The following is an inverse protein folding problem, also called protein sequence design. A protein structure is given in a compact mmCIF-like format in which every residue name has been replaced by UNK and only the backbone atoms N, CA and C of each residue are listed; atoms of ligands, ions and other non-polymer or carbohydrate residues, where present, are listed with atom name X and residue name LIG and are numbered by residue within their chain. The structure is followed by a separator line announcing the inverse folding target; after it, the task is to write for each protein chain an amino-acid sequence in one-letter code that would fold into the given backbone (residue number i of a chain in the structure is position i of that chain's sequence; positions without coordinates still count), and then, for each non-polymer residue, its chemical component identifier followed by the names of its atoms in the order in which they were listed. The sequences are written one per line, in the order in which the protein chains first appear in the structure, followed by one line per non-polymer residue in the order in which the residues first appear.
data_IF_927382657480
#
_entry.id   IF_927382657480
#
_cell.length_a   1.000
_cell.length_b   1.000
_cell.length_c   1.000
_cell.angle_alpha   90.00
_cell.angle_beta   90.00
_cell.angle_gamma   90.00
#
_symmetry.space_group_name_H-M   'P 1'
#
loop_
_entity.id
_entity.type
_entity.pdbx_description
1 polymer ?
#
# COMPACT_ATOMS: atom_id res chain seq x y z
N UNK A 1 -18.86 21.21 5.55
CA UNK A 1 -17.93 19.86 5.15
C UNK A 1 -17.08 20.59 4.10
N UNK A 2 -15.83 20.41 4.01
CA UNK A 2 -15.16 21.08 2.87
C UNK A 2 -14.82 19.74 1.38
N UNK A 3 -15.47 19.85 0.84
CA UNK A 3 -15.44 19.13 -0.48
C UNK A 3 -13.95 18.69 -0.60
N UNK A 4 -13.54 17.26 -0.68
CA UNK A 4 -11.78 16.47 -0.61
C UNK A 4 -11.66 17.29 -1.95
N UNK A 5 -10.36 17.85 -1.78
CA UNK A 5 -9.41 18.30 -3.12
C UNK A 5 -9.36 17.03 -3.76
N UNK A 6 -8.61 17.33 -4.67
CA UNK A 6 -8.18 16.67 -6.33
C UNK A 6 -7.48 15.30 -5.78
N UNK A 7 -6.54 15.65 -5.15
CA UNK A 7 -5.57 15.04 -4.16
C UNK A 7 -5.59 14.01 -3.09
N UNK A 8 -6.84 14.45 -2.71
CA UNK A 8 -7.42 13.59 -1.35
C UNK A 8 -8.18 12.46 -1.78
N UNK A 9 -8.76 12.85 -3.30
CA UNK A 9 -9.74 11.47 -3.79
C UNK A 9 -8.22 10.35 -4.48
N UNK A 10 -7.51 10.91 -4.97
CA UNK A 10 -6.22 10.20 -5.34
C UNK A 10 -5.88 9.31 -4.30
N UNK A 11 -5.48 9.82 -3.47
CA UNK A 11 -5.11 9.23 -1.71
C UNK A 11 -6.04 8.26 -1.40
N UNK A 12 -7.13 8.73 -1.24
CA UNK A 12 -7.61 8.01 -0.59
C UNK A 12 -8.56 6.40 -1.43
N UNK A 13 -8.17 7.05 -2.96
CA UNK A 13 -8.04 5.16 -3.87
C UNK A 13 -6.96 4.25 -3.71
N UNK A 14 -5.80 5.06 -3.50
CA UNK A 14 -4.75 4.54 -3.08
C UNK A 14 -4.72 3.55 -1.80
N UNK A 15 -5.40 4.36 -0.91
CA UNK A 15 -5.65 3.82 0.45
C UNK A 15 -6.49 2.29 0.63
N UNK A 16 -7.56 2.79 0.12
CA UNK A 16 -8.64 1.70 -0.60
C UNK A 16 -8.15 0.55 -0.68
N UNK A 17 -7.53 0.73 -1.87
CA UNK A 17 -7.13 -0.16 -2.84
C UNK A 17 -5.97 -1.04 -2.13
N UNK A 18 -4.95 -0.50 -1.42
CA UNK A 18 -4.44 -1.19 -0.87
C UNK A 18 -4.67 -2.09 0.62
N UNK A 19 -5.75 -1.76 0.91
CA UNK A 19 -6.42 -2.54 1.75
C UNK A 19 -7.45 -3.86 1.36
N UNK A 20 -7.74 -3.87 -0.04
CA UNK A 20 -8.49 -4.71 -0.21
C UNK A 20 -7.31 -5.62 -1.13
N UNK A 21 -5.75 -4.92 -1.71
CA UNK A 21 -4.40 -5.75 -2.49
C UNK A 21 -4.48 -6.58 -1.22
N UNK A 22 -4.07 -6.01 -0.03
CA UNK A 22 -3.39 -6.85 1.30
C UNK A 22 -4.24 -7.47 1.51
N UNK A 23 -5.38 -7.64 1.47
CA UNK A 23 -6.35 -8.57 1.96
C UNK A 23 -6.74 -10.17 1.18
N UNK A 24 -7.12 -9.22 -0.35
CA UNK A 24 -7.85 -10.01 -1.29
C UNK A 24 -6.86 -10.70 -2.28
N UNK A 25 -5.60 -10.09 -2.34
CA UNK A 25 -4.76 -10.10 -3.36
C UNK A 25 -5.02 -9.21 -5.34
N UNK A 26 -4.59 -9.03 -5.44
CA UNK A 26 -4.25 -8.25 -6.64
C UNK A 26 -5.31 -8.94 -8.01
N UNK A 27 -4.69 -9.98 -8.33
CA UNK A 27 -5.79 -10.01 -9.53
C UNK A 27 -6.94 -10.34 -9.20
N UNK A 28 -7.34 -11.17 -7.93
CA UNK A 28 -8.37 -11.18 -6.98
C UNK A 28 -9.56 -10.04 -6.67
N UNK A 29 -8.57 -8.38 -6.60
CA UNK A 29 -9.64 -7.25 -6.33
C UNK A 29 -9.65 -6.99 -7.76
N UNK A 30 -10.87 -6.95 -8.31
CA UNK A 30 -11.62 -6.41 -9.12
C UNK A 30 -11.39 -4.71 -9.15
N UNK A 31 -11.46 -3.88 -10.15
CA UNK A 31 -11.42 -2.22 -10.18
C UNK A 31 -12.69 -2.12 -9.61
N UNK A 32 -14.16 -2.48 -10.28
CA UNK A 32 -15.66 -1.87 -9.72
C UNK A 32 -15.75 -2.16 -8.02
N UNK A 33 -14.84 -3.05 -7.97
CA UNK A 33 -14.95 -2.91 -6.13
C UNK A 33 -14.08 -2.21 -5.26
N UNK A 34 -12.94 -1.50 -6.19
CA UNK A 34 -12.36 -0.86 -5.40
C UNK A 34 -13.24 0.93 -5.53
N UNK A 35 -13.89 1.01 -6.80
CA UNK A 35 -14.70 1.97 -7.16
C UNK A 35 -15.84 1.67 -5.81
N UNK A 36 -16.29 0.59 -5.58
CA UNK A 36 -17.32 0.68 -4.64
C UNK A 36 -17.42 0.86 -3.04
N UNK A 37 -16.01 0.23 -3.08
CA UNK A 37 -15.79 0.86 -1.35
C UNK A 37 -14.52 2.05 -1.21
N UNK A 38 -14.08 2.44 -2.50
CA UNK A 38 -13.61 3.98 -1.97
C UNK A 38 -14.93 5.10 -2.41
N UNK A 39 -16.21 4.19 -2.75
CA UNK A 39 -17.13 5.38 -2.69
C UNK A 39 -16.92 6.71 -3.61
N UNK A 40 -16.53 5.97 -5.06
CA UNK A 40 -15.74 7.11 -5.71
C UNK A 40 -17.03 7.14 -7.60
N UNK A 41 -16.85 8.11 -8.34
CA UNK A 41 -17.61 7.93 -9.52
C UNK A 41 -16.49 7.18 -10.52
N UNK A 42 -16.83 5.70 -11.19
CA UNK A 42 -16.22 5.05 -12.11
C UNK A 42 -15.20 6.33 -12.83
N UNK A 43 -15.80 7.17 -13.68
CA UNK A 43 -15.09 8.35 -14.53
C UNK A 43 -14.03 9.26 -13.34
N UNK A 44 -13.80 9.29 -12.01
CA UNK A 44 -13.42 9.67 -11.01
C UNK A 44 -12.25 8.87 -11.16
N UNK A 45 -12.41 7.73 -10.85
CA UNK A 45 -11.16 6.13 -10.58
C UNK A 45 -10.39 6.53 -11.78
N UNK A 46 -11.10 5.95 -13.37
CA UNK A 46 -9.99 6.27 -14.41
C UNK A 46 -8.97 7.35 -14.43
N UNK A 47 -10.00 8.58 -14.36
CA UNK A 47 -9.12 9.92 -14.35
C UNK A 47 -7.78 10.14 -13.59
N UNK A 48 -7.84 9.63 -12.28
CA UNK A 48 -6.96 8.98 -11.40
C UNK A 48 -5.47 8.16 -12.17
N UNK A 49 -6.51 6.59 -12.23
CA UNK A 49 -5.59 5.36 -12.57
C UNK A 49 -6.06 4.81 -14.07
N UNK A 50 -5.44 5.44 -14.85
CA UNK A 50 -5.74 4.67 -16.32
C UNK A 50 -6.49 3.27 -16.42
N UNK A 51 -5.32 2.85 -15.69
CA UNK A 51 -5.67 1.21 -15.72
C UNK A 51 -5.40 0.51 -14.13
N UNK A 52 -5.62 -0.65 -14.50
CA UNK A 52 -5.53 -1.26 -12.62
C UNK A 52 -4.19 -1.31 -12.48
N UNK A 53 -3.30 -1.58 -12.92
CA UNK A 53 -2.09 -1.82 -13.41
C UNK A 53 -1.05 -0.30 -12.66
N UNK A 54 -1.49 0.81 -13.20
CA UNK A 54 -0.64 1.76 -12.85
C UNK A 54 -1.40 2.41 -11.20
N UNK A 55 -2.93 1.80 -10.71
CA UNK A 55 -3.23 1.71 -9.56
C UNK A 55 -2.24 0.86 -8.35
N UNK A 56 -1.74 -0.34 -8.85
CA UNK A 56 -0.97 -1.31 -8.55
C UNK A 56 0.31 -1.01 -8.10
N UNK A 57 0.84 -0.18 -9.28
CA UNK A 57 2.37 0.07 -9.22
C UNK A 57 2.22 1.64 -7.85
N UNK A 58 1.25 2.76 -7.76
CA UNK A 58 1.17 3.75 -6.90
C UNK A 58 1.32 3.04 -5.56
N UNK A 59 0.21 2.10 -5.74
CA UNK A 59 -0.10 0.97 -4.17
C UNK A 59 1.44 0.77 -3.43
N UNK A 60 2.18 0.20 -4.19
CA UNK A 60 3.37 -0.26 -3.89
C UNK A 60 4.34 0.47 -3.63
N UNK A 61 4.32 1.78 -4.12
CA UNK A 61 4.72 2.95 -4.03
C UNK A 61 4.34 3.90 -2.62
N UNK A 62 3.34 3.61 -2.68
CA UNK A 62 2.70 4.04 -1.07
C UNK A 62 2.81 3.69 -0.07
N UNK A 63 3.06 1.86 -0.13
CA UNK A 63 3.70 1.37 1.16
C UNK A 63 5.43 1.30 1.14
N UNK A 64 6.00 1.51 0.08
CA UNK A 64 7.69 1.73 0.32
C UNK A 64 7.74 2.67 0.74
N UNK A 65 6.80 4.08 0.69
CA UNK A 65 7.00 4.88 1.63
C UNK A 65 6.72 5.26 2.84
N UNK A 66 6.05 4.78 3.09
CA UNK A 66 4.76 4.33 4.59
C UNK A 66 6.11 3.70 5.41
N UNK A 67 6.90 2.64 4.77
CA UNK A 67 7.60 2.05 5.67
C UNK A 67 8.88 2.69 5.89
N UNK A 68 9.43 3.15 4.93
CA UNK A 68 10.43 4.04 4.93
C UNK A 68 10.25 5.26 6.12
N UNK A 69 9.74 5.80 6.08
CA UNK A 69 9.20 7.09 6.60
C UNK A 69 9.02 6.55 8.45
N UNK A 70 8.56 5.03 8.46
CA UNK A 70 8.08 4.62 9.77
C UNK A 70 9.32 4.26 10.40
N UNK A 71 10.20 3.89 9.27
CA UNK A 71 11.92 3.11 9.58
C UNK A 71 12.73 4.50 10.28
N UNK A 72 12.37 5.82 9.75
CA UNK A 72 13.51 7.02 9.52
C UNK A 72 12.77 7.19 11.05
N UNK A 73 11.44 7.18 11.41
CA UNK A 73 11.14 8.25 12.67
C UNK A 73 11.64 7.29 13.82
N UNK A 74 11.48 5.87 13.71
CA UNK A 74 12.26 4.55 14.42
C UNK A 74 13.60 5.21 14.87
N UNK A 75 14.25 5.23 13.92
CA UNK A 75 15.77 5.24 13.69
C UNK A 75 16.43 6.35 14.19
N UNK A 76 15.58 7.06 14.28
CA UNK A 76 16.08 9.07 14.94
C UNK A 76 15.65 8.64 16.55
N UNK A 77 14.94 7.47 16.90
CA UNK A 77 14.49 7.48 18.26
C UNK A 77 15.68 6.95 19.32
N UNK A 78 16.62 6.48 18.33
CA UNK A 78 17.77 5.60 18.88
C UNK A 78 19.07 5.90 18.84
N UNK A 79 19.94 5.40 20.27
CA UNK A 79 21.24 6.40 20.07
C UNK A 79 22.04 5.94 19.49
N UNK A 80 22.36 4.51 19.55
CA UNK A 80 23.34 3.27 19.12
C UNK A 80 23.08 2.55 17.84
N UNK A 81 23.65 1.80 17.38
CA UNK A 81 23.50 1.20 16.11
C UNK A 81 22.65 -0.45 16.57
N UNK A 82 23.25 -0.77 17.49
CA UNK A 82 22.29 -2.32 18.33
C UNK A 82 21.19 -1.46 18.32
N UNK A 83 20.44 -0.40 19.02
CA UNK A 83 19.14 -0.42 19.12
C UNK A 83 18.26 -0.07 18.20
N UNK A 84 18.80 0.57 17.28
CA UNK A 84 17.97 1.13 16.11
C UNK A 84 18.30 -0.51 14.93
N UNK A 85 18.99 -1.51 15.19
CA UNK A 85 18.48 -2.58 14.62
C UNK A 85 17.46 -3.07 14.87
N UNK A 86 17.48 -3.02 17.03
CA UNK A 86 16.81 -3.82 17.59
C UNK A 86 15.24 -3.33 17.69
N UNK A 87 14.84 -2.08 17.13
CA UNK A 87 14.25 -1.31 17.25
C UNK A 87 13.28 -1.84 15.62
N UNK A 88 14.32 -2.67 14.65
CA UNK A 88 13.23 -2.89 13.56
C UNK A 88 12.84 -4.48 13.73
N UNK A 89 13.50 -5.31 14.68
CA UNK A 89 12.80 -6.32 14.94
C UNK A 89 11.45 -6.16 15.68
N UNK A 90 11.61 -4.95 16.65
CA UNK A 90 10.40 -5.05 17.48
C UNK A 90 9.28 -4.17 16.75
N UNK A 91 9.80 -3.59 15.49
CA UNK A 91 8.88 -2.78 14.34
C UNK A 91 8.34 -4.05 13.81
N UNK A 92 8.42 -5.04 13.31
CA UNK A 92 8.94 -6.62 13.21
C UNK A 92 7.66 -7.47 13.15
N UNK A 93 7.99 -7.40 14.49
CA UNK A 93 7.11 -8.06 16.09
C UNK A 93 5.84 -7.97 16.40
N UNK A 94 5.72 -6.56 16.40
CA UNK A 94 4.60 -5.89 16.38
C UNK A 94 3.69 -5.62 15.11
N UNK A 95 3.75 -5.84 13.94
CA UNK A 95 3.55 -5.99 12.66
C UNK A 95 2.78 -7.61 12.36
N UNK A 96 3.66 -8.67 13.11
CA UNK A 96 3.05 -10.31 13.01
C UNK A 96 2.14 -10.36 13.67
N UNK A 97 1.96 -9.43 15.04
CA UNK A 97 1.15 -9.71 15.80
C UNK A 97 0.20 -8.98 15.17
N UNK A 98 -0.34 -8.32 14.64
CA UNK A 98 -1.23 -7.15 14.45
C UNK A 98 -2.27 -7.81 13.87
N UNK A 99 -3.69 -7.73 14.40
CA UNK A 99 -5.08 -8.44 13.66
C UNK A 99 -5.53 -7.81 12.44
N UNK A 100 -4.75 -7.63 11.96
CA UNK A 100 -4.70 -7.00 10.24
C UNK A 100 -3.54 -7.50 9.37
N UNK A 101 -2.72 -8.36 10.04
CA UNK A 101 -1.70 -8.70 9.24
C UNK A 101 -2.36 -9.96 8.08
N UNK A 102 -1.91 -9.68 7.28
CA UNK A 102 -2.19 -10.53 5.64
C UNK A 102 -0.34 -10.48 5.02
N UNK A 103 0.40 -10.66 5.86
CA UNK A 103 1.58 -10.91 4.88
C UNK A 103 2.15 -9.77 3.97
N UNK A 104 3.33 -10.12 3.67
CA UNK A 104 4.08 -8.83 3.12
C UNK A 104 3.62 -8.48 1.57
N UNK A 105 2.87 -7.32 1.56
CA UNK A 105 1.99 -6.87 -0.26
C UNK A 105 3.10 -6.82 -1.09
N UNK A 106 4.59 -6.82 -0.91
CA UNK A 106 5.81 -6.81 -1.77
C UNK A 106 5.86 -8.32 -2.56
N UNK A 107 5.61 -9.37 -1.29
CA UNK A 107 5.77 -11.05 -1.70
C UNK A 107 4.48 -11.24 -2.21
N UNK A 108 3.13 -10.72 -1.99
CA UNK A 108 2.48 -11.05 -2.44
C UNK A 108 2.23 -9.99 -4.22
N UNK A 109 2.82 -9.35 -4.44
CA UNK A 109 3.00 -8.49 -5.99
C UNK A 109 4.12 -10.15 -7.02
N UNK A 110 4.90 -9.88 -5.98
CA UNK A 110 5.94 -11.31 -6.62
C UNK A 110 5.64 -12.51 -6.67
N UNK A 111 4.86 -12.74 -5.80
CA UNK A 111 3.88 -13.88 -6.45
C UNK A 111 2.63 -14.40 -7.18
N UNK A 112 2.30 -12.56 -7.58
CA UNK A 112 1.05 -12.94 -8.55
C UNK A 112 1.88 -12.26 -9.95
N UNK A 113 3.32 -11.54 -10.00
CA UNK A 113 3.15 -11.11 -10.97
C UNK A 113 5.08 -11.51 -11.03
N UNK A 114 5.04 -12.64 -11.89
CA UNK A 114 6.72 -13.11 -11.90
C UNK A 114 7.28 -12.57 -13.62
N UNK A 115 6.92 -12.15 -14.29
CA UNK A 115 7.25 -11.74 -15.54
C UNK A 115 8.02 -10.42 -15.17
N UNK A 116 9.41 -10.35 -15.30
CA UNK A 116 10.23 -8.88 -14.65
C UNK A 116 9.66 -8.07 -16.22
N UNK A 117 9.41 -7.97 -16.98
CA UNK A 117 8.75 -7.12 -18.02
C UNK A 117 7.01 -6.33 -17.18
N UNK A 118 6.17 -6.75 -16.98
CA UNK A 118 5.32 -6.64 -15.69
C UNK A 118 5.46 -5.52 -15.01
N UNK A 119 5.22 -3.88 -15.45
CA UNK A 119 5.02 -3.20 -14.55
C UNK A 119 4.98 -2.85 -12.65
N UNK A 120 4.56 -3.96 -12.24
CA UNK A 120 4.08 -4.62 -10.79
C UNK A 120 5.58 -5.14 -10.32
N UNK A 121 6.50 -5.72 -11.03
CA UNK A 121 7.24 -6.77 -10.84
C UNK A 121 8.13 -5.73 -10.82
#
# INVERSE_FOLDING_TARGET
MTEPTRNDKRQHIVETAYALFKRVGFHATGIDRIIAEANVAKMTMYRHFPSKDDLMVEVLAYRAGRFERQLDRLAGEAATPERKIGIIFDWYGRWFHSADFHGCLFAHALAEFGDPAHPVF
#
